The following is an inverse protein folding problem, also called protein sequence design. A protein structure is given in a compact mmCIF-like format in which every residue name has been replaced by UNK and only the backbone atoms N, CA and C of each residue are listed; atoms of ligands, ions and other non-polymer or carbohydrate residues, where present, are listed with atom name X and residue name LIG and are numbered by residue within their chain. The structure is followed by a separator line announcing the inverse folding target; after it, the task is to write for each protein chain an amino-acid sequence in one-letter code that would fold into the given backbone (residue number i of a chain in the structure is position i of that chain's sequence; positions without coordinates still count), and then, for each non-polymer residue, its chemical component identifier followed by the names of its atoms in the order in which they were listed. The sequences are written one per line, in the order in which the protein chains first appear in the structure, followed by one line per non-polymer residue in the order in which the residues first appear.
data_IF_616478035664
#
_entry.id   IF_616478035664
#
_cell.length_a   1.000
_cell.length_b   1.000
_cell.length_c   1.000
_cell.angle_alpha   90.00
_cell.angle_beta   90.00
_cell.angle_gamma   90.00
#
_symmetry.space_group_name_H-M   'P 1'
#
loop_
_entity.id
_entity.type
_entity.pdbx_description
1 polymer ?
#
# COMPACT_ATOMS: atom_id res chain seq x y z
N UNK A 1 20.52 10.08 0.52
CA UNK A 1 19.57 11.09 -0.63
C UNK A 1 19.80 10.92 -1.96
N UNK A 2 21.28 10.43 -1.91
CA UNK A 2 21.79 10.20 -3.61
C UNK A 2 21.43 8.94 -4.04
N UNK A 3 21.11 7.55 -3.20
CA UNK A 3 20.38 5.95 -3.34
C UNK A 3 19.03 6.55 -4.02
N UNK A 4 18.41 7.15 -3.12
CA UNK A 4 16.75 7.39 -3.31
C UNK A 4 16.34 7.82 -4.86
N UNK A 5 17.28 8.73 -4.90
CA UNK A 5 17.04 9.62 -6.44
C UNK A 5 17.78 8.80 -7.50
N UNK A 6 18.71 7.80 -7.05
CA UNK A 6 18.94 6.74 -8.38
C UNK A 6 17.92 5.90 -8.76
N UNK A 7 17.48 5.02 -7.90
CA UNK A 7 16.67 4.53 -7.44
C UNK A 7 15.00 5.10 -8.33
N UNK A 8 14.53 6.08 -8.23
CA UNK A 8 13.88 6.71 -8.82
C UNK A 8 14.23 6.76 -10.51
N UNK A 9 15.19 7.25 -10.99
CA UNK A 9 15.34 7.46 -11.97
C UNK A 9 15.93 6.50 -13.04
N UNK A 10 15.87 5.37 -12.21
CA UNK A 10 16.39 4.21 -12.96
C UNK A 10 14.92 3.36 -13.21
N UNK A 11 13.80 3.81 -12.12
CA UNK A 11 12.73 3.00 -12.05
C UNK A 11 11.63 3.66 -13.09
N UNK A 12 12.12 5.24 -13.61
CA UNK A 12 10.98 5.56 -14.09
C UNK A 12 11.31 5.21 -15.77
N UNK A 13 12.52 5.25 -15.95
CA UNK A 13 12.89 4.80 -17.17
C UNK A 13 12.55 3.43 -17.91
N UNK A 14 12.27 2.43 -16.43
CA UNK A 14 11.66 0.74 -16.94
C UNK A 14 10.38 1.28 -16.58
N UNK A 15 9.65 2.09 -15.73
CA UNK A 15 7.83 2.27 -15.67
C UNK A 15 7.31 2.03 -17.07
N UNK A 16 8.03 2.92 -18.00
CA UNK A 16 7.54 3.26 -19.46
C UNK A 16 6.74 1.66 -19.98
N UNK A 17 8.29 0.94 -20.12
CA UNK A 17 8.39 0.00 -20.71
C UNK A 17 7.65 -1.49 -19.79
N UNK A 18 7.45 -1.53 -18.77
CA UNK A 18 6.94 -2.34 -18.04
C UNK A 18 5.36 -2.42 -18.61
N UNK A 19 4.91 -1.62 -19.15
CA UNK A 19 3.67 -1.72 -19.80
C UNK A 19 3.08 -2.45 -21.09
N UNK A 20 4.68 -2.69 -21.58
CA UNK A 20 4.43 -3.06 -23.33
C UNK A 20 4.82 -4.36 -23.21
N UNK A 21 5.49 -4.96 -22.17
CA UNK A 21 6.24 -6.40 -22.41
C UNK A 21 5.66 -7.48 -21.45
N UNK A 22 6.00 -8.49 -21.93
CA UNK A 22 5.98 -9.89 -20.40
C UNK A 22 7.43 -9.44 -19.78
N UNK A 23 7.83 -8.88 -19.01
CA UNK A 23 8.64 -8.58 -18.53
C UNK A 23 8.58 -9.77 -17.56
N UNK A 24 9.57 -10.39 -16.97
CA UNK A 24 10.01 -11.04 -16.06
C UNK A 24 11.79 -11.57 -15.79
N UNK A 25 11.90 -11.70 -14.23
CA UNK A 25 12.84 -12.18 -13.90
C UNK A 25 14.17 -13.07 -15.26
N UNK A 26 13.65 -13.15 -16.43
CA UNK A 26 14.29 -14.08 -17.13
C UNK A 26 14.82 -12.75 -18.23
N UNK A 27 13.70 -11.93 -18.55
CA UNK A 27 14.38 -11.33 -19.86
C UNK A 27 14.36 -9.77 -19.39
N UNK A 28 14.72 -9.49 -18.16
CA UNK A 28 14.92 -8.62 -17.52
C UNK A 28 16.19 -7.20 -18.07
N UNK A 29 17.13 -8.07 -18.24
CA UNK A 29 18.26 -7.78 -18.63
C UNK A 29 18.50 -7.36 -20.22
N UNK A 30 17.33 -8.03 -21.08
CA UNK A 30 17.22 -7.72 -22.43
C UNK A 30 17.11 -6.44 -22.63
N UNK A 31 16.00 -5.92 -21.75
CA UNK A 31 15.33 -4.67 -21.14
C UNK A 31 16.56 -3.43 -20.98
N UNK A 32 17.08 -4.17 -19.97
CA UNK A 32 18.44 -3.44 -19.77
C UNK A 32 19.22 -2.37 -20.74
N UNK A 33 19.23 -3.52 -21.49
CA UNK A 33 20.24 -3.36 -22.48
C UNK A 33 19.80 -2.80 -23.40
N UNK A 34 18.46 -2.81 -23.68
CA UNK A 34 17.61 -1.49 -24.79
C UNK A 34 17.84 -0.10 -24.29
N UNK A 35 17.73 -0.17 -23.29
CA UNK A 35 17.09 1.16 -21.97
C UNK A 35 18.46 1.64 -21.66
N UNK A 36 20.16 1.05 -22.16
CA UNK A 36 21.24 1.57 -21.95
C UNK A 36 21.61 1.92 -20.19
N UNK A 37 20.60 1.07 -19.63
CA UNK A 37 20.79 0.76 -17.90
C UNK A 37 21.97 0.05 -18.20
N UNK A 38 23.05 0.52 -17.11
CA UNK A 38 24.00 -0.25 -16.80
C UNK A 38 23.60 -1.66 -15.71
N UNK A 39 24.10 -2.84 -16.06
CA UNK A 39 23.52 -3.90 -15.09
C UNK A 39 23.66 -3.92 -14.01
N UNK A 40 25.23 -3.47 -13.91
CA UNK A 40 25.87 -3.32 -12.47
C UNK A 40 24.74 -2.22 -11.14
N UNK A 41 24.84 -1.41 -11.92
CA UNK A 41 23.89 -0.09 -11.06
C UNK A 41 22.45 -0.50 -10.69
N UNK A 42 21.65 -1.56 -11.69
CA UNK A 42 20.79 -1.87 -11.62
C UNK A 42 20.55 -3.01 -10.66
N UNK A 43 21.45 -4.22 -10.61
CA UNK A 43 21.84 -5.14 -9.13
C UNK A 43 21.96 -4.77 -7.97
N UNK A 44 23.00 -3.53 -8.20
CA UNK A 44 22.79 -2.82 -6.71
C UNK A 44 21.86 -2.12 -5.93
N UNK A 45 21.27 -1.91 -6.71
CA UNK A 45 19.81 -0.74 -6.55
C UNK A 45 18.87 -1.70 -6.04
N UNK A 46 18.63 -2.95 -7.11
CA UNK A 46 17.54 -3.98 -7.21
C UNK A 46 17.66 -5.37 -7.17
N UNK A 47 18.27 -5.72 -6.30
CA UNK A 47 19.09 -7.16 -6.20
C UNK A 47 17.87 -8.49 -6.29
N UNK A 48 16.72 -7.95 -5.61
CA UNK A 48 15.95 -9.26 -6.20
C UNK A 48 14.88 -8.56 -7.42
N UNK A 49 15.48 -8.06 -8.59
CA UNK A 49 15.14 -7.75 -9.68
C UNK A 49 13.69 -7.24 -9.51
N UNK A 50 12.69 -8.13 -10.51
CA UNK A 50 11.40 -7.04 -10.09
C UNK A 50 10.42 -7.62 -9.07
N UNK A 51 10.75 -8.63 -7.86
CA UNK A 51 10.68 -8.82 -6.46
C UNK A 51 10.75 -6.90 -5.67
N UNK A 52 11.71 -6.67 -6.05
CA UNK A 52 12.32 -5.17 -5.49
C UNK A 52 11.65 -4.10 -6.11
N UNK A 53 11.71 -3.92 -7.85
CA UNK A 53 10.75 -3.03 -8.27
C UNK A 53 9.24 -3.32 -7.66
N UNK A 54 8.57 -4.35 -7.99
CA UNK A 54 7.48 -4.57 -7.28
C UNK A 54 7.44 -3.80 -5.81
N UNK A 55 7.85 -4.13 -4.86
CA UNK A 55 8.09 -3.53 -3.38
C UNK A 55 8.32 -1.92 -3.66
N UNK A 56 9.44 -1.52 -4.69
CA UNK A 56 9.73 0.01 -4.79
C UNK A 56 8.55 0.59 -5.38
N UNK A 57 7.25 -0.37 -6.14
CA UNK A 57 6.67 0.68 -6.76
C UNK A 57 5.63 1.12 -5.56
N UNK A 58 5.28 -0.40 -4.85
CA UNK A 58 4.04 0.46 -3.71
C UNK A 58 4.41 0.98 -2.72
N UNK A 59 5.74 1.36 -2.80
CA UNK A 59 6.78 1.94 -1.71
C UNK A 59 6.37 3.28 -2.36
N UNK A 60 6.41 3.46 -3.12
CA UNK A 60 6.71 4.54 -4.07
C UNK A 60 4.75 5.94 -3.94
N UNK A 61 4.16 4.55 -4.27
CA UNK A 61 2.60 4.84 -4.09
C UNK A 61 2.43 5.55 -2.81
N UNK A 62 2.90 4.97 -1.57
CA UNK A 62 2.49 5.48 -0.34
C UNK A 62 3.54 6.60 -0.05
N UNK A 63 4.33 6.47 -0.65
CA UNK A 63 5.37 7.81 -0.20
C UNK A 63 4.52 9.23 -1.05
N UNK A 64 4.50 9.03 -2.27
CA UNK A 64 3.39 10.25 -3.16
C UNK A 64 2.05 10.15 -2.39
N UNK A 65 1.50 9.38 -1.65
CA UNK A 65 -0.31 9.48 -0.83
C UNK A 65 0.06 9.62 0.02
N UNK A 66 1.02 9.28 1.18
CA UNK A 66 1.15 10.04 2.09
C UNK A 66 1.90 11.98 1.83
N UNK A 67 2.58 12.24 1.38
CA UNK A 67 2.77 13.56 0.87
C UNK A 67 1.70 14.23 0.93
N UNK A 68 0.37 13.74 0.42
CA UNK A 68 -0.47 14.69 0.08
C UNK A 68 -1.52 15.18 0.67
N UNK A 69 -1.67 13.82 1.32
CA UNK A 69 -2.41 13.48 2.67
C UNK A 69 -2.25 14.06 3.91
N UNK A 70 -1.04 14.27 4.39
CA UNK A 70 -0.48 14.33 5.55
C UNK A 70 -1.08 15.75 5.97
N UNK A 71 -1.31 16.82 6.10
CA UNK A 71 -2.16 18.06 6.18
C UNK A 71 -3.40 17.54 7.07
N UNK A 72 -3.59 16.86 5.68
CA UNK A 72 -5.19 16.74 5.98
C UNK A 72 -5.84 15.80 7.47
N UNK A 73 -4.74 14.61 7.52
CA UNK A 73 -4.79 13.75 8.44
C UNK A 73 -4.65 14.20 9.33
N UNK A 74 -3.53 15.00 10.02
CA UNK A 74 -3.22 15.78 11.08
C UNK A 74 -4.01 16.50 11.37
N UNK A 75 -5.22 17.36 10.75
CA UNK A 75 -6.15 18.36 11.26
C UNK A 75 -7.44 16.92 11.49
N UNK A 76 -7.87 16.05 11.13
CA UNK A 76 -8.51 15.16 11.72
C UNK A 76 -8.78 14.64 12.77
N UNK A 77 -9.84 14.40 13.91
CA UNK A 77 -9.84 14.08 14.88
C UNK A 77 -10.26 12.15 14.92
N UNK A 78 -10.78 12.20 13.65
CA UNK A 78 -11.27 10.39 13.55
C UNK A 78 -10.44 9.57 13.19
N UNK A 79 -9.63 8.98 13.99
CA UNK A 79 -9.19 7.53 13.48
C UNK A 79 -9.71 6.87 11.46
N UNK A 80 -10.74 6.57 12.07
CA UNK A 80 -11.73 5.93 10.61
C UNK A 80 -11.31 7.03 9.62
N UNK A 81 -11.64 8.33 9.80
CA UNK A 81 -11.99 9.24 8.65
C UNK A 81 -9.94 9.33 8.42
N UNK A 82 -9.00 9.88 9.26
CA UNK A 82 -7.50 9.66 8.94
C UNK A 82 -7.14 8.73 8.29
N UNK A 83 -7.71 7.13 8.30
CA UNK A 83 -7.62 5.89 7.81
C UNK A 83 -8.33 6.08 6.54
N UNK A 84 -9.12 7.01 5.99
CA UNK A 84 -9.95 6.86 4.80
C UNK A 84 -9.27 7.87 3.96
N UNK A 85 -8.82 8.65 4.50
CA UNK A 85 -8.53 9.51 3.37
C UNK A 85 -6.55 9.38 3.09
N UNK A 86 -6.04 8.47 3.95
CA UNK A 86 -4.74 7.45 3.32
C UNK A 86 -5.37 6.59 2.37
N UNK A 87 -6.62 5.83 2.37
CA UNK A 87 -6.86 4.95 1.36
C UNK A 87 -6.97 5.12 0.28
N UNK A 88 -7.92 6.81 0.35
CA UNK A 88 -8.55 6.79 -0.57
C UNK A 88 -7.29 7.82 -1.50
N UNK A 89 -6.21 8.09 -1.11
CA UNK A 89 -5.06 8.74 -1.95
C UNK A 89 -4.38 8.04 -2.80
N UNK A 90 -4.00 6.36 -1.32
CA UNK A 90 -3.32 5.70 -2.07
C UNK A 90 -3.85 5.06 -3.31
N UNK A 91 -5.54 4.63 -3.17
CA UNK A 91 -6.13 3.95 -4.28
C UNK A 91 -6.00 5.13 -5.47
N UNK A 92 -6.40 6.30 -5.19
CA UNK A 92 -6.06 7.35 -6.64
C UNK A 92 -4.96 7.35 -6.94
N UNK A 93 -3.98 7.33 -6.45
CA UNK A 93 -2.34 7.39 -6.98
C UNK A 93 -2.36 5.87 -7.74
N UNK A 94 -2.76 5.02 -7.17
CA UNK A 94 -2.53 3.77 -7.98
C UNK A 94 -2.77 3.62 -8.91
N UNK A 95 -4.70 4.35 -9.06
CA UNK A 95 -5.61 4.38 -10.54
C UNK A 95 -4.70 5.21 -11.57
N UNK A 96 -3.86 6.29 -11.20
CA UNK A 96 -3.43 7.22 -12.12
C UNK A 96 -2.12 7.03 -12.86
N UNK A 97 -1.73 5.43 -12.07
CA UNK A 97 -0.68 4.81 -12.88
C UNK A 97 -1.08 3.58 -13.43
N UNK A 98 -2.64 3.24 -13.77
CA UNK A 98 -3.40 2.67 -14.06
C UNK A 98 -2.30 1.40 -14.86
N UNK A 99 -1.76 1.06 -16.02
CA UNK A 99 -0.69 0.13 -16.43
C UNK A 99 -0.10 -0.23 -15.49
N UNK A 100 1.07 0.28 -15.15
CA UNK A 100 1.79 -0.07 -13.85
C UNK A 100 1.61 -1.07 -12.80
N UNK A 101 0.22 -0.44 -12.65
CA UNK A 101 -0.76 -0.73 -11.31
C UNK A 101 -0.98 -2.21 -11.53
N UNK A 102 -1.87 -2.29 -12.66
CA UNK A 102 -1.94 -3.91 -13.18
C UNK A 102 -1.00 -4.37 -13.27
N UNK A 103 -0.08 -4.18 -13.95
CA UNK A 103 1.33 -5.47 -14.15
C UNK A 103 2.07 -5.71 -12.46
N UNK A 104 2.38 -4.32 -11.46
CA UNK A 104 2.87 -4.96 -10.30
C UNK A 104 2.21 -5.67 -9.29
N UNK A 105 0.07 -5.30 -9.16
CA UNK A 105 -0.85 -5.74 -8.66
C UNK A 105 -0.54 -7.32 -9.52
N UNK A 106 -0.52 -7.97 -10.46
CA UNK A 106 -1.13 -9.34 -11.26
C UNK A 106 0.61 -9.85 -11.15
N UNK A 107 1.96 -8.98 -11.00
CA UNK A 107 3.11 -10.11 -10.37
C UNK A 107 2.64 -10.02 -8.92
N UNK A 108 2.18 -9.51 -8.36
CA UNK A 108 2.22 -9.59 -6.74
C UNK A 108 1.12 -10.79 -6.58
N UNK A 109 -0.31 -10.88 -7.18
CA UNK A 109 -0.64 -11.97 -7.03
C UNK A 109 -0.12 -13.46 -7.60
N UNK A 110 0.74 -13.41 -8.32
CA UNK A 110 1.55 -14.76 -8.86
C UNK A 110 2.29 -15.37 -7.95
N UNK A 111 3.36 -13.72 -6.85
CA UNK A 111 3.64 -13.84 -5.51
C UNK A 111 2.99 -13.39 -4.39
N UNK A 112 2.27 -14.42 -3.82
CA UNK A 112 1.71 -13.92 -2.42
C UNK A 112 2.44 -13.42 -1.26
N UNK A 113 3.24 -14.06 -1.25
CA UNK A 113 4.26 -14.00 0.17
C UNK A 113 4.82 -12.43 -0.04
N UNK A 114 4.89 -12.02 -1.59
CA UNK A 114 5.70 -10.83 -1.73
C UNK A 114 4.58 -10.01 -1.35
N UNK A 115 3.20 -9.72 -2.42
CA UNK A 115 2.77 -9.15 -1.56
C UNK A 115 1.66 -8.86 -0.35
N UNK A 116 1.36 -10.07 0.07
CA UNK A 116 1.42 -10.07 1.71
C UNK A 116 2.04 -9.28 2.48
N UNK A 117 3.85 -9.21 1.94
CA UNK A 117 3.90 -8.71 2.92
C UNK A 117 4.60 -7.11 2.36
N UNK A 118 4.20 -6.86 1.24
CA UNK A 118 3.96 -5.67 0.91
C UNK A 118 2.93 -4.74 1.68
N UNK A 119 1.78 -5.28 1.78
CA UNK A 119 0.43 -4.84 1.59
C UNK A 119 0.69 -4.82 3.40
N UNK A 120 1.08 -5.62 4.22
CA UNK A 120 1.31 -5.46 5.64
C UNK A 120 2.58 -4.36 6.24
N UNK A 121 3.35 -4.31 5.17
CA UNK A 121 4.08 -2.87 5.05
C UNK A 121 3.53 -1.64 4.84
N UNK A 122 2.34 -1.45 3.92
CA UNK A 122 1.90 -0.30 3.77
C UNK A 122 0.65 -0.15 5.19
N UNK A 123 0.06 -1.38 5.86
CA UNK A 123 -0.77 -0.96 6.65
C UNK A 123 -0.14 -0.37 7.84
N UNK A 124 1.16 -1.12 8.02
CA UNK A 124 1.68 -0.67 9.24
C UNK A 124 2.57 0.74 9.13
N UNK A 125 2.78 1.25 7.66
CA UNK A 125 3.28 2.86 7.96
C UNK A 125 1.92 3.54 7.94
N UNK A 126 1.16 2.91 7.12
CA UNK A 126 -0.36 3.63 7.46
C UNK A 126 -0.54 4.33 9.25
N UNK A 127 -0.73 3.16 9.63
CA UNK A 127 -0.97 3.47 11.49
C UNK A 127 -0.17 4.38 12.22
N UNK A 128 1.21 4.09 11.33
CA UNK A 128 2.33 5.11 12.05
C UNK A 128 2.18 6.24 11.93
N UNK A 129 1.75 6.81 10.47
CA UNK A 129 1.67 8.16 10.17
C UNK A 129 0.17 9.02 10.74
N UNK A 130 -0.91 7.90 11.13
CA UNK A 130 -2.24 8.79 11.24
C UNK A 130 -1.98 8.35 13.12
N UNK A 131 -0.94 8.39 13.64
CA UNK A 131 -0.80 8.36 15.12
C UNK A 131 -1.20 7.19 16.09
N UNK A 132 -0.98 5.91 15.46
CA UNK A 132 -1.25 5.23 16.48
C UNK A 132 -0.42 4.74 17.37
N UNK A 133 -0.40 4.58 18.72
CA UNK A 133 0.29 4.21 19.92
C UNK A 133 0.46 2.98 20.32
N UNK A 134 -0.31 1.80 19.90
CA UNK A 134 -0.57 0.79 20.66
C UNK A 134 0.46 -0.15 20.34
N UNK A 135 0.51 -0.99 21.95
CA UNK A 135 1.71 -1.32 22.02
C UNK A 135 1.48 -3.01 22.58
N UNK A 136 0.07 -2.97 22.44
CA UNK A 136 -0.41 -4.57 23.00
C UNK A 136 -1.14 -5.39 21.46
N UNK A 137 -1.49 -5.96 22.08
CA UNK A 137 -2.61 -6.90 21.32
C UNK A 137 -3.56 -5.84 20.37
N UNK A 138 -3.64 -5.13 20.41
CA UNK A 138 -4.37 -4.08 19.30
C UNK A 138 -3.27 -3.84 18.48
N UNK A 139 -2.69 -3.93 18.77
CA UNK A 139 -1.10 -3.23 17.22
C UNK A 139 -1.38 -4.26 16.46
N UNK A 140 -1.32 -5.66 16.66
CA UNK A 140 -1.06 -6.51 15.94
C UNK A 140 -2.68 -6.72 14.58
N UNK A 141 -3.44 -6.46 15.44
CA UNK A 141 -4.90 -6.38 15.61
C UNK A 141 -5.37 -5.30 14.30
N UNK A 142 -5.13 -4.19 14.67
CA UNK A 142 -5.53 -3.07 13.36
C UNK A 142 -4.56 -3.26 12.66
N UNK A 143 -3.38 -3.16 12.65
CA UNK A 143 -2.61 -3.70 11.28
C UNK A 143 -3.16 -4.97 10.59
N UNK A 144 -3.56 -6.22 10.99
CA UNK A 144 -4.26 -7.01 10.22
C UNK A 144 -5.98 -7.04 9.64
N UNK A 145 -6.21 -5.85 10.20
CA UNK A 145 -7.42 -5.37 9.64
C UNK A 145 -7.34 -4.13 8.52
N UNK A 146 -6.44 -3.39 8.50
CA UNK A 146 -6.04 -2.53 8.00
C UNK A 146 -5.68 -3.46 6.39
N UNK A 147 -4.62 -4.59 6.88
CA UNK A 147 -4.13 -5.37 6.23
C UNK A 147 -5.34 -6.19 5.17
N UNK A 148 -6.18 -6.36 6.04
CA UNK A 148 -7.49 -7.10 4.94
C UNK A 148 -7.89 -6.37 3.80
N UNK A 149 -8.19 -4.83 4.65
CA UNK A 149 -8.83 -3.65 3.90
C UNK A 149 -8.11 -2.97 2.67
N UNK A 150 -6.96 -3.23 2.71
CA UNK A 150 -6.19 -2.79 1.52
C UNK A 150 -5.87 -3.78 0.45
N UNK A 151 -5.81 -5.07 0.93
CA UNK A 151 -5.72 -6.54 0.27
C UNK A 151 -7.21 -6.32 -0.90
N UNK A 152 -8.06 -6.20 -0.25
CA UNK A 152 -9.84 -6.28 -0.38
C UNK A 152 -9.78 -5.00 -1.57
N UNK A 153 -9.55 -3.82 -1.06
CA UNK A 153 -9.51 -2.65 -2.12
C UNK A 153 -8.79 -2.89 -3.75
N UNK A 154 -7.47 -3.08 -3.28
CA UNK A 154 -6.80 -3.57 -4.49
C UNK A 154 -7.26 -5.12 -5.02
N UNK A 155 -8.06 -6.27 -4.61
CA UNK A 155 -8.37 -7.26 -5.37
C UNK A 155 -9.77 -6.27 -6.85
N UNK A 156 -10.74 -5.69 -5.86
CA UNK A 156 -11.69 -4.81 -6.00
C UNK A 156 -11.27 -4.02 -7.44
N UNK A 157 -10.71 -3.60 -6.89
CA UNK A 157 -9.96 -2.50 -8.27
C UNK A 157 -9.34 -2.68 -9.40
N UNK A 158 -8.72 -4.29 -9.08
CA UNK A 158 -7.96 -5.24 -10.29
C UNK A 158 -9.60 -5.51 -11.08
N UNK A 159 -10.47 -6.15 -10.21
CA UNK A 159 -11.79 -6.82 -10.72
C UNK A 159 -12.22 -5.70 -11.45
N UNK A 160 -12.26 -4.20 -11.46
CA UNK A 160 -13.48 -3.52 -11.55
C UNK A 160 -12.71 -2.18 -12.34
N UNK A 161 -11.40 -2.03 -12.37
CA UNK A 161 -10.82 -1.04 -13.33
C UNK A 161 -11.25 0.52 -12.52
N UNK A 162 -12.39 0.46 -11.84
CA UNK A 162 -13.27 1.54 -11.42
C UNK A 162 -12.46 2.01 -10.10
N UNK A 163 -12.12 3.79 -10.27
CA UNK A 163 -11.64 4.22 -9.22
C UNK A 163 -12.74 4.70 -7.83
N UNK A 164 -13.57 4.94 -8.87
CA UNK A 164 -14.85 5.56 -7.90
C UNK A 164 -15.68 4.54 -7.21
N UNK A 165 -16.06 3.42 -7.45
CA UNK A 165 -16.64 2.26 -7.22
C UNK A 165 -15.64 1.82 -6.35
N UNK A 166 -14.05 1.44 -6.29
CA UNK A 166 -13.37 1.28 -5.00
C UNK A 166 -13.09 1.80 -3.86
N UNK A 167 -12.88 3.32 -4.25
CA UNK A 167 -13.29 4.32 -3.40
C UNK A 167 -14.65 3.89 -1.98
N UNK A 168 -15.90 3.47 -2.72
CA UNK A 168 -16.94 3.63 -1.94
C UNK A 168 -16.42 2.12 -1.37
N UNK A 169 -15.98 0.83 -2.12
CA UNK A 169 -16.07 -0.23 -1.47
C UNK A 169 -14.77 -0.33 0.11
N UNK A 170 -13.90 0.63 -0.21
CA UNK A 170 -13.08 0.77 0.92
C UNK A 170 -13.38 1.70 2.20
N UNK A 171 -14.06 2.91 1.57
CA UNK A 171 -14.60 3.88 2.34
C UNK A 171 -15.61 2.75 3.68
N UNK A 172 -16.54 1.75 3.29
CA UNK A 172 -17.64 0.86 3.91
C UNK A 172 -16.84 0.32 4.67
N UNK A 173 -15.88 -0.64 4.11
CA UNK A 173 -14.98 -1.32 5.13
C UNK A 173 -14.39 -0.40 6.18
N UNK A 174 -13.76 0.28 6.21
CA UNK A 174 -13.39 1.78 6.71
C UNK A 174 -14.20 1.50 7.87
N UNK A 175 -15.28 2.46 7.60
CA UNK A 175 -16.54 2.65 8.67
C UNK A 175 -17.11 1.42 9.37
N UNK A 176 -16.93 0.14 8.53
CA UNK A 176 -17.81 -0.83 9.25
C UNK A 176 -16.53 -1.12 10.90
N UNK A 177 -15.81 -1.45 10.25
CA UNK A 177 -14.34 -2.03 11.30
C UNK A 177 -14.41 -0.63 12.16
N UNK A 178 -14.54 0.44 11.96
CA UNK A 178 -14.74 1.11 12.97
C UNK A 178 -15.97 1.48 14.00
N UNK A 179 -16.82 0.93 13.45
CA UNK A 179 -17.95 0.23 14.19
C UNK A 179 -17.81 -0.24 15.09
N UNK A 180 -17.53 -1.97 14.67
CA UNK A 180 -17.31 -2.62 15.38
C UNK A 180 -16.08 -2.44 16.52
N UNK A 181 -14.73 -1.82 16.35
CA UNK A 181 -13.58 -1.05 17.08
C UNK A 181 -14.52 -0.53 18.52
N UNK A 182 -15.53 0.40 17.97
CA UNK A 182 -16.13 1.40 19.03
C UNK A 182 -17.15 0.39 19.96
N UNK A 183 -17.66 -0.24 19.04
CA UNK A 183 -18.90 -1.37 20.27
C UNK A 183 -18.10 -2.36 20.86
N UNK A 184 -16.79 -2.89 20.69
CA UNK A 184 -15.76 -3.71 21.76
C UNK A 184 -15.44 -2.57 22.67
N UNK A 185 -15.16 -1.66 22.60
CA UNK A 185 -14.49 -0.61 23.44
C UNK A 185 -15.66 -0.50 24.46
N UNK A 186 -16.96 -0.04 24.08
CA UNK A 186 -17.82 -0.01 24.97
C UNK A 186 -18.80 -0.95 25.79
N UNK A 187 -18.17 -2.04 25.13
CA UNK A 187 -18.79 -3.49 25.48
C UNK A 187 -17.70 -3.52 27.12
N UNK A 188 -16.56 -3.54 27.09
CA UNK A 188 -15.69 -3.79 27.48
C UNK A 188 -15.87 -2.99 29.01
N UNK A 189 -15.99 -1.42 28.48
CA UNK A 189 -16.33 -0.59 29.86
C UNK A 189 -17.91 -0.66 30.80
N UNK A 190 -18.29 -1.22 30.14
CA UNK A 190 -19.68 -1.80 30.39
C UNK A 190 -19.41 -2.96 31.38
N UNK A 191 -18.33 -4.07 30.97
CA UNK A 191 -17.77 -5.41 31.62
C UNK A 191 -17.66 -5.04 32.93
N UNK A 192 -16.13 -3.45 33.10
CA UNK A 192 -15.61 -2.98 34.20
C UNK A 192 -16.87 -2.52 35.09
N UNK A 193 -17.57 -1.68 34.57
CA UNK A 193 -18.71 -1.16 35.58
C UNK A 193 -19.21 -2.20 36.25
N UNK A 194 -19.73 -2.97 35.73
CA UNK A 194 -20.74 -4.30 36.13
C UNK A 194 -20.00 -5.09 37.22
N UNK A 195 -18.54 -5.49 36.92
CA UNK A 195 -18.06 -5.94 37.92
C UNK A 195 -17.41 -5.15 38.67
N UNK A 196 -16.99 -4.11 38.51
CA UNK A 196 -16.79 -3.18 39.71
C UNK A 196 -15.16 -3.89 39.65
N UNK A 197 -14.29 -4.18 38.61
CA UNK A 197 -12.69 -4.20 38.58
C UNK A 197 -12.17 -3.05 38.18
#
# INVERSE_FOLDING_TARGET
MQETTRKNAVFKKLEIHLNSSKINNENIDTLLLSLKIKKSDFYTLFPKKINDLCSYFFENIYNISSKKVKKRVLREKSISRRTNLFLSEIIKTFDSKKKTSIFFLSYGLLNPFLLSKIVYSLSSNIWYDIGDKSTDLSYYTKRLILYNIIRNSFFYWRKTLDQKKTLSFSERQVMFFGKVGKFKYSAKELLIKKFKI
#
